data_IF_433786981959
#
_entry.id   IF_433786981959
#
_cell.length_a   1.000
_cell.length_b   1.000
_cell.length_c   1.000
_cell.angle_alpha   90.00
_cell.angle_beta   90.00
_cell.angle_gamma   90.00
#
_symmetry.space_group_name_H-M   'P 1'
#
loop_
_entity.id
_entity.type
_entity.pdbx_description
1 polymer ?
#
# COMPACT_ATOMS: atom_id res chain seq x y z
N UNK A 1 -11.99 -11.58 -1.61
CA UNK A 1 -10.78 -10.10 -1.55
C UNK A 1 -11.58 -9.50 -0.24
N UNK A 2 -11.21 -9.40 0.70
CA UNK A 2 -11.94 -8.39 1.49
C UNK A 2 -12.02 -7.20 1.93
N UNK A 3 -11.87 -6.55 0.76
CA UNK A 3 -11.43 -5.35 0.60
C UNK A 3 -10.23 -4.25 0.37
N UNK A 4 -10.13 -3.24 0.06
CA UNK A 4 -8.76 -2.23 -0.05
C UNK A 4 -8.21 -1.59 1.18
N UNK A 5 -8.94 -1.87 2.22
CA UNK A 5 -9.15 -1.55 3.66
C UNK A 5 -7.54 -1.68 4.50
N UNK A 6 -7.32 -3.01 4.25
CA UNK A 6 -5.91 -3.41 4.75
C UNK A 6 -4.87 -2.88 3.84
N UNK A 7 -4.78 -2.88 3.01
CA UNK A 7 -3.62 -2.76 1.78
C UNK A 7 -3.31 -1.14 2.31
N UNK A 8 -4.95 0.10 2.20
CA UNK A 8 -4.65 1.16 2.22
C UNK A 8 -4.17 1.95 3.61
N UNK A 9 -4.62 0.98 5.06
CA UNK A 9 -3.86 1.05 6.63
C UNK A 9 -2.26 1.32 6.22
N UNK A 10 -1.96 -0.39 5.42
CA UNK A 10 -0.59 -0.59 5.34
C UNK A 10 0.10 0.50 5.26
N UNK A 11 0.35 0.92 3.42
CA UNK A 11 0.58 2.37 3.00
C UNK A 11 0.49 3.26 3.90
N UNK A 12 -0.65 3.90 4.55
CA UNK A 12 -0.65 5.09 5.28
C UNK A 12 0.42 4.79 6.62
N UNK A 13 0.57 3.80 7.19
CA UNK A 13 1.14 4.02 8.07
C UNK A 13 2.68 3.90 7.88
N UNK A 14 3.17 3.19 6.69
CA UNK A 14 4.58 3.56 5.96
C UNK A 14 4.50 4.47 5.78
N UNK A 15 3.85 5.39 5.03
CA UNK A 15 3.61 6.93 5.34
C UNK A 15 3.94 8.05 6.60
N UNK A 16 3.47 7.57 7.17
CA UNK A 16 3.25 8.09 9.10
C UNK A 16 4.64 7.75 9.54
N UNK A 17 5.98 6.31 8.71
CA UNK A 17 7.04 6.38 9.41
C UNK A 17 7.80 6.98 8.70
N UNK A 18 8.07 7.37 7.62
CA UNK A 18 8.88 8.12 6.23
C UNK A 18 8.17 9.27 6.67
N UNK A 19 6.97 10.12 7.10
CA UNK A 19 6.98 11.68 7.46
C UNK A 19 7.56 11.92 8.89
N UNK A 20 7.25 10.92 9.87
CA UNK A 20 7.92 11.36 11.45
C UNK A 20 8.90 11.53 11.36
N UNK A 21 9.60 10.33 11.10
CA UNK A 21 11.14 9.45 11.58
C UNK A 21 12.44 9.71 10.53
N UNK A 22 12.42 10.26 9.53
CA UNK A 22 13.12 10.41 8.31
C UNK A 22 14.25 11.51 8.69
N UNK A 23 13.72 12.43 9.43
CA UNK A 23 14.53 13.29 9.97
C UNK A 23 15.59 12.52 10.91
N UNK A 24 14.85 11.71 11.76
CA UNK A 24 15.81 11.05 12.93
C UNK A 24 16.78 9.79 12.14
N UNK A 25 15.95 9.12 10.87
CA UNK A 25 16.70 7.91 10.28
C UNK A 25 16.10 7.78 8.60
N UNK A 26 16.78 8.82 8.27
CA UNK A 26 16.95 8.56 6.77
C UNK A 26 16.90 7.52 5.88
N UNK A 27 17.36 6.71 6.49
CA UNK A 27 17.34 4.90 5.61
C UNK A 27 16.16 4.74 5.43
N UNK A 28 14.57 5.23 6.29
CA UNK A 28 13.54 4.54 6.41
C UNK A 28 12.95 5.10 5.16
N UNK A 29 13.31 6.19 4.87
CA UNK A 29 12.48 6.73 3.11
C UNK A 29 13.19 5.55 2.25
N UNK A 30 14.33 4.91 2.32
CA UNK A 30 14.74 4.18 1.28
C UNK A 30 13.89 2.56 1.63
N UNK A 31 14.41 2.45 2.64
CA UNK A 31 13.51 1.15 3.14
C UNK A 31 12.13 0.96 2.55
N UNK A 32 11.24 2.02 2.96
CA UNK A 32 9.74 2.43 2.53
C UNK A 32 9.54 2.36 0.92
N UNK A 33 10.93 3.06 -0.11
CA UNK A 33 10.81 2.64 -1.44
C UNK A 33 10.81 1.62 -1.82
N UNK A 34 11.92 0.71 -1.22
CA UNK A 34 12.62 -1.00 -1.97
C UNK A 34 11.22 -1.99 -1.36
N UNK A 35 10.31 -1.39 -0.23
CA UNK A 35 8.91 -2.28 0.71
C UNK A 35 8.34 -1.95 -0.90
N UNK A 36 7.76 -1.13 -1.07
CA UNK A 36 7.08 -0.37 -2.14
C UNK A 36 7.19 -1.10 -3.38
N UNK A 37 8.30 -1.03 -3.89
CA UNK A 37 8.66 -2.29 -5.39
C UNK A 37 8.29 -3.25 -5.10
N UNK A 38 8.40 -4.00 -4.07
CA UNK A 38 8.40 -5.30 -3.85
C UNK A 38 6.65 -5.48 -3.16
N UNK A 39 6.20 -4.76 -2.92
CA UNK A 39 4.72 -4.51 -2.08
C UNK A 39 3.87 -4.69 -3.93
N UNK A 40 3.77 -3.75 -4.19
CA UNK A 40 3.40 -3.67 -5.89
C UNK A 40 3.52 -5.03 -6.93
N UNK A 41 4.86 -5.70 -6.84
CA UNK A 41 4.60 -7.10 -7.09
C UNK A 41 4.03 -8.38 -6.42
N UNK A 42 4.11 -8.13 -5.15
CA UNK A 42 3.11 -8.86 -4.42
C UNK A 42 1.33 -9.09 -4.36
N UNK A 43 1.21 -7.05 -4.36
CA UNK A 43 -0.20 -7.06 -4.87
C UNK A 43 -0.86 -7.74 -6.17
N UNK A 44 0.34 -7.45 -7.35
CA UNK A 44 0.01 -8.21 -8.89
C UNK A 44 -0.14 -9.29 -8.79
N UNK A 45 0.67 -10.17 -7.87
CA UNK A 45 0.49 -11.80 -8.03
C UNK A 45 -0.77 -11.95 -7.22
N UNK A 46 -1.11 -11.63 -5.99
CA UNK A 46 -2.02 -11.87 -5.02
C UNK A 46 -3.28 -11.55 -5.87
N UNK A 47 -3.62 -10.66 -7.13
CA UNK A 47 -4.84 -10.17 -7.57
C UNK A 47 -4.93 -11.13 -8.94
N UNK A 48 -3.60 -11.18 -9.41
CA UNK A 48 -3.74 -12.58 -10.69
C UNK A 48 -3.66 -14.13 -10.01
N UNK A 49 -2.96 -14.31 -9.11
CA UNK A 49 -2.98 -15.91 -8.88
C UNK A 49 -3.21 -16.41 -7.27
N UNK A 50 -3.65 -15.65 -6.64
CA UNK A 50 -3.90 -15.86 -5.54
C UNK A 50 -5.73 -15.46 -4.50
N UNK A 51 -6.48 -14.94 -5.69
CA UNK A 51 -8.03 -14.02 -5.34
C UNK A 51 -8.66 -14.54 -6.80
N UNK A 52 -9.42 -14.89 -6.35
CA UNK A 52 -10.90 -15.06 -7.45
C UNK A 52 -11.08 -13.34 -7.82
N UNK A 53 -11.41 -13.51 -9.06
CA UNK A 53 -11.65 -12.16 -10.01
C UNK A 53 -12.72 -11.27 -8.97
N UNK A 54 -12.36 -10.00 -8.35
CA UNK A 54 -13.35 -9.21 -7.50
C UNK A 54 -14.07 -8.67 -8.81
N UNK A 55 -15.47 -8.36 -8.12
CA UNK A 55 -16.42 -7.36 -8.87
C UNK A 55 -15.64 -5.83 -8.93
N UNK A 56 -15.91 -5.63 -10.38
CA UNK A 56 -15.51 -3.47 -10.63
C UNK A 56 -16.15 -2.94 -9.85
N UNK A 57 -15.63 -2.22 -9.25
CA UNK A 57 -16.76 -0.72 -8.79
C UNK A 57 -15.59 0.30 -9.29
N UNK A 58 -16.90 1.49 -10.08
CA UNK A 58 -16.09 2.58 -10.38
C UNK A 58 -15.93 3.56 -9.21
N UNK A 59 -14.89 3.89 -8.58
CA UNK A 59 -14.40 5.14 -7.75
C UNK A 59 -14.11 6.02 -8.04
N UNK A 60 -14.53 7.10 -7.83
CA UNK A 60 -13.80 8.58 -8.42
C UNK A 60 -12.45 8.99 -7.31
N UNK A 61 -12.19 8.72 -6.44
CA UNK A 61 -11.10 9.02 -4.85
C UNK A 61 -11.30 7.36 -4.88
N UNK A 62 -9.85 7.73 -3.70
CA UNK A 62 -9.57 6.55 -2.43
C UNK A 62 -10.26 6.78 -1.54
N UNK A 63 -11.07 7.97 -1.33
CA UNK A 63 -12.06 8.22 -0.18
C UNK A 63 -11.71 8.61 0.75
N UNK A 64 -11.98 8.05 2.06
CA UNK A 64 -11.76 8.57 3.07
C UNK A 64 -10.02 9.12 3.12
N UNK A 65 -9.26 8.03 2.55
CA UNK A 65 -7.71 7.73 2.79
C UNK A 65 -7.10 9.14 2.11
N UNK A 66 -7.75 9.91 1.74
CA UNK A 66 -7.06 11.32 0.43
C UNK A 66 -7.05 11.96 1.89
#
# INVERSE_FOLDING_TARGET
YDGAFSEHLEMLSQLGYVCLFSSAFPLAAMAALLGNLLELRGDAFKLCFVLQRPFGRRVSSIGTWQ
#
